data_IF_679557344850
#
_entry.id   IF_679557344850
#
_cell.length_a   1.000
_cell.length_b   1.000
_cell.length_c   1.000
_cell.angle_alpha   90.00
_cell.angle_beta   90.00
_cell.angle_gamma   90.00
#
_symmetry.space_group_name_H-M   'P 1'
#
loop_
_entity.id
_entity.type
_entity.pdbx_description
1 polymer ?
#
# COMPACT_ATOMS: atom_id res chain seq x y z
N UNK A 1 14.71 9.37 9.42
CA UNK A 1 13.85 9.32 8.45
C UNK A 1 14.20 8.77 6.99
N UNK A 2 13.79 7.79 6.89
CA UNK A 2 13.97 7.00 5.09
C UNK A 2 13.47 7.92 4.47
N UNK A 3 14.20 7.48 2.93
CA UNK A 3 13.75 8.58 2.02
C UNK A 3 12.43 8.05 1.51
N UNK A 4 11.16 7.27 2.09
CA UNK A 4 9.82 6.74 1.50
C UNK A 4 8.78 8.01 2.37
N UNK A 5 9.35 7.69 3.72
CA UNK A 5 9.21 8.33 5.22
C UNK A 5 9.07 10.25 4.75
N UNK A 6 10.29 10.75 4.20
CA UNK A 6 11.09 12.43 3.50
C UNK A 6 9.48 12.41 2.90
N UNK A 7 9.27 11.94 1.49
CA UNK A 7 8.69 11.83 0.29
C UNK A 7 7.33 12.01 1.15
N UNK A 8 6.52 11.49 1.78
CA UNK A 8 5.35 10.83 2.15
C UNK A 8 4.67 12.32 3.18
N UNK A 9 5.77 12.62 4.08
CA UNK A 9 5.83 14.31 4.63
C UNK A 9 5.47 15.42 3.74
N UNK A 10 6.14 15.24 3.25
CA UNK A 10 6.35 16.27 1.73
C UNK A 10 5.12 16.54 0.98
N UNK A 11 4.43 15.11 0.76
CA UNK A 11 3.62 15.11 0.01
C UNK A 11 1.99 15.09 1.08
N UNK A 12 2.30 14.98 1.94
CA UNK A 12 1.28 15.42 3.15
C UNK A 12 1.08 16.81 3.65
N UNK A 13 2.42 17.71 3.86
CA UNK A 13 2.47 18.64 3.99
C UNK A 13 1.57 19.80 2.43
N UNK A 14 2.02 19.21 1.52
CA UNK A 14 1.04 19.80 0.02
C UNK A 14 -0.35 19.53 0.46
N UNK A 15 -0.44 18.72 0.90
CA UNK A 15 -2.53 17.94 0.79
C UNK A 15 -2.80 18.99 1.84
N UNK A 16 -1.79 19.50 2.84
CA UNK A 16 -2.87 19.79 4.42
C UNK A 16 -3.29 21.49 3.45
N UNK A 17 -2.45 21.86 2.56
CA UNK A 17 -2.83 23.31 1.56
C UNK A 17 -3.95 22.93 0.69
N UNK A 18 -4.80 22.20 0.49
CA UNK A 18 -5.33 22.20 -0.56
C UNK A 18 -7.16 22.32 0.38
N UNK A 19 -8.32 23.21 -0.48
CA UNK A 19 -9.10 22.73 0.09
C UNK A 19 -10.44 22.08 -1.27
N UNK A 20 -11.08 21.31 -0.47
CA UNK A 20 -11.94 20.27 -1.68
C UNK A 20 -13.21 21.13 -1.59
N UNK A 21 -14.24 21.19 -2.83
CA UNK A 21 -15.19 21.65 -2.79
C UNK A 21 -16.46 21.14 -3.93
N UNK A 22 -15.97 19.84 -4.33
CA UNK A 22 -16.06 19.01 -5.34
C UNK A 22 -16.55 17.54 -4.76
N UNK A 23 -17.80 17.73 -4.48
CA UNK A 23 -18.34 16.15 -3.86
C UNK A 23 -17.27 14.79 -4.25
N UNK A 24 -16.91 14.47 -5.21
CA UNK A 24 -15.94 13.62 -5.99
C UNK A 24 -14.47 13.66 -4.92
N UNK A 25 -14.85 15.14 -4.90
CA UNK A 25 -12.96 15.23 -4.12
C UNK A 25 -13.31 15.23 -2.57
N UNK A 26 -13.90 15.81 -1.70
CA UNK A 26 -14.34 15.37 -0.57
C UNK A 26 -14.80 13.55 -0.33
N UNK A 27 -14.69 13.29 -1.04
CA UNK A 27 -14.28 11.67 -0.78
C UNK A 27 -12.76 11.45 -1.72
N UNK A 28 -12.24 11.66 -1.99
CA UNK A 28 -10.77 11.50 -2.69
C UNK A 28 -9.95 11.48 -1.41
N UNK A 29 -9.98 12.87 -1.12
CA UNK A 29 -9.25 13.55 -0.04
C UNK A 29 -8.88 12.46 1.44
N UNK A 30 -10.31 12.32 2.12
CA UNK A 30 -10.21 11.75 3.31
C UNK A 30 -9.70 10.29 2.77
N UNK A 31 -9.61 9.61 1.69
CA UNK A 31 -8.85 8.16 1.18
C UNK A 31 -7.64 8.25 0.96
N UNK A 32 -6.90 9.49 0.38
CA UNK A 32 -5.79 9.67 0.26
C UNK A 32 -4.91 9.45 1.60
N UNK A 33 -5.14 10.79 2.63
CA UNK A 33 -4.76 10.81 3.86
C UNK A 33 -4.62 9.27 4.62
N UNK A 34 -5.67 8.38 4.08
CA UNK A 34 -5.81 7.81 4.94
C UNK A 34 -4.98 6.18 4.52
N UNK A 35 -4.57 6.45 3.36
CA UNK A 35 -3.69 6.03 2.19
C UNK A 35 -2.74 5.73 3.37
N UNK A 36 -1.94 7.06 2.95
CA UNK A 36 -0.37 7.45 3.33
C UNK A 36 -0.24 7.34 4.86
N UNK A 37 -1.29 7.46 5.70
CA UNK A 37 -1.14 7.39 7.45
C UNK A 37 -1.34 5.98 7.53
N UNK A 38 -1.51 5.08 6.81
CA UNK A 38 -1.59 3.44 6.87
C UNK A 38 -0.69 2.98 6.00
N UNK A 39 0.11 3.60 5.10
CA UNK A 39 1.19 3.27 4.57
C UNK A 39 2.77 3.66 5.65
N UNK A 40 2.47 4.28 6.53
CA UNK A 40 3.57 4.56 7.21
C UNK A 40 3.46 3.53 8.46
N UNK A 41 2.35 3.06 8.75
CA UNK A 41 2.20 1.98 9.46
C UNK A 41 2.61 0.48 9.22
N UNK A 42 2.49 0.20 7.97
CA UNK A 42 2.66 -0.91 7.30
C UNK A 42 4.62 -0.80 6.98
N UNK A 43 5.21 0.49 7.03
CA UNK A 43 6.50 0.49 6.81
C UNK A 43 7.48 0.12 8.39
N UNK A 44 6.33 0.30 8.99
CA UNK A 44 6.82 0.35 10.59
C UNK A 44 6.60 -1.20 11.39
N UNK A 45 5.66 -1.85 10.34
CA UNK A 45 5.23 -3.47 11.04
C UNK A 45 6.51 -4.15 10.15
N UNK A 46 6.26 -4.17 8.95
CA UNK A 46 7.80 -4.91 8.27
C UNK A 46 8.75 -4.86 9.02
N UNK A 47 9.99 -3.55 8.71
CA UNK A 47 10.49 -3.41 9.36
C UNK A 47 10.87 -4.18 10.95
N UNK A 48 9.50 -4.52 11.59
CA UNK A 48 9.68 -5.26 13.22
C UNK A 48 9.56 -6.85 12.44
N UNK A 49 9.23 -7.36 11.23
CA UNK A 49 8.84 -8.14 10.48
C UNK A 49 7.24 -9.12 11.37
N UNK A 50 6.64 -8.17 11.46
CA UNK A 50 4.98 -8.56 11.78
C UNK A 50 4.34 -8.60 10.78
N UNK A 51 4.55 -9.27 9.86
CA UNK A 51 4.31 -9.79 8.94
C UNK A 51 2.69 -9.83 8.36
N UNK A 52 1.76 -10.50 9.24
CA UNK A 52 0.51 -10.91 9.12
C UNK A 52 -0.22 -9.64 9.56
N UNK A 53 0.05 -8.77 10.29
CA UNK A 53 -0.41 -6.93 10.55
C UNK A 53 0.30 -6.44 9.59
N UNK A 54 1.34 -6.30 8.73
CA UNK A 54 1.53 -5.68 7.78
C UNK A 54 0.69 -6.05 6.76
N UNK A 55 0.22 -7.40 6.09
CA UNK A 55 -0.41 -7.27 5.11
C UNK A 55 -2.04 -7.66 5.46
N UNK A 56 -2.44 -7.54 6.47
CA UNK A 56 -3.93 -7.32 7.26
C UNK A 56 -4.23 -5.36 6.56
N UNK A 57 -2.88 -4.68 6.60
CA UNK A 57 -3.09 -3.48 6.48
C UNK A 57 -2.87 -3.02 5.12
N UNK A 58 -1.43 -3.81 3.95
CA UNK A 58 -2.10 -4.03 3.05
C UNK A 58 -2.98 -4.07 2.16
N UNK A 59 -4.03 -5.28 2.50
CA UNK A 59 -5.38 -5.68 1.95
C UNK A 59 -6.08 -4.39 2.42
N UNK A 60 -6.11 -3.27 3.45
CA UNK A 60 -6.68 -2.24 3.68
C UNK A 60 -6.20 -1.10 2.24
N UNK A 61 -5.18 -1.04 2.28
CA UNK A 61 -4.60 -0.41 0.90
C UNK A 61 -5.13 -0.34 -0.25
N UNK A 62 -5.13 -1.71 -0.82
CA UNK A 62 -5.90 -1.93 -1.83
C UNK A 62 -7.35 -1.73 -1.70
N UNK A 63 -8.25 -2.14 -0.19
CA UNK A 63 -9.26 -1.33 -0.75
C UNK A 63 -9.44 0.15 -0.79
N UNK A 64 -8.20 0.95 -0.06
CA UNK A 64 -8.30 2.50 -0.34
C UNK A 64 -8.49 2.68 -1.90
N UNK A 65 -7.68 2.26 -2.59
CA UNK A 65 -6.61 2.43 -4.05
C UNK A 65 -8.06 1.95 -4.80
N UNK A 66 -9.23 0.74 -4.61
CA UNK A 66 -10.26 0.38 -5.11
C UNK A 66 -11.25 1.29 -5.06
N UNK A 67 -11.25 1.81 -3.40
CA UNK A 67 -12.58 2.61 -3.06
C UNK A 67 -12.38 4.27 -4.48
N UNK A 68 -10.87 4.77 -4.59
CA UNK A 68 -10.35 6.00 -4.56
C UNK A 68 -11.12 6.03 -6.70
N UNK A 69 -10.68 4.73 -6.86
CA UNK A 69 -11.01 4.44 -8.40
C UNK A 69 -12.64 4.02 -8.59
N UNK A 70 -13.38 3.78 -7.45
CA UNK A 70 -15.19 4.06 -7.59
C UNK A 70 -15.77 5.61 -7.37
N UNK A 71 -14.61 6.07 -7.38
CA UNK A 71 -15.06 7.73 -7.40
C UNK A 71 -15.12 8.46 -9.07
N UNK A 72 -14.72 7.88 -10.03
CA UNK A 72 -14.81 7.97 -11.03
C UNK A 72 -16.28 8.31 -11.52
N UNK A 73 -16.60 7.41 -10.94
CA UNK A 73 -18.26 7.23 -11.03
C UNK A 73 -19.12 7.55 -9.56
N UNK A 74 -19.06 9.03 -9.51
CA UNK A 74 -20.01 9.26 -7.90
C UNK A 74 -21.60 8.35 -7.80
N UNK A 75 -22.27 8.30 -8.75
CA UNK A 75 -23.53 7.86 -8.81
C UNK A 75 -23.66 5.81 -8.67
N UNK A 76 -22.56 5.58 -9.05
CA UNK A 76 -22.19 4.34 -9.04
C UNK A 76 -21.81 3.93 -6.91
N UNK A 77 -20.93 4.94 -6.75
CA UNK A 77 -20.42 4.72 -5.68
C UNK A 77 -21.28 4.98 -4.46
N UNK A 78 -22.44 6.22 -4.65
CA UNK A 78 -23.41 6.51 -3.58
C UNK A 78 -23.87 5.16 -3.45
N UNK A 79 -24.60 4.36 -4.65
CA UNK A 79 -25.39 3.12 -4.55
C UNK A 79 -24.08 2.06 -3.80
N UNK A 80 -23.10 1.96 -3.62
CA UNK A 80 -22.16 1.50 -3.10
C UNK A 80 -22.67 1.23 -1.91
N UNK A 81 -21.90 2.82 -0.98
CA UNK A 81 -21.56 3.14 0.05
C UNK A 81 -23.11 3.12 1.08
N UNK A 82 -24.66 3.43 0.43
CA UNK A 82 -25.78 3.31 0.77
C UNK A 82 -26.02 2.05 1.45
N UNK A 83 -25.19 1.23 0.27
CA UNK A 83 -25.56 -0.75 0.15
C UNK A 83 -24.84 -1.65 1.21
N UNK A 84 -23.72 -0.51 1.86
CA UNK A 84 -22.91 -1.08 2.58
C UNK A 84 -21.45 -2.08 1.75
N UNK A 85 -21.83 -1.97 0.70
CA UNK A 85 -20.66 -2.90 -0.22
C UNK A 85 -19.55 -2.37 -0.17
N UNK A 86 -18.41 -3.53 -0.14
CA UNK A 86 -17.14 -3.45 0.14
C UNK A 86 -16.39 -2.49 -1.34
N UNK A 87 -15.56 -2.09 -1.49
CA UNK A 87 -15.21 -1.86 -2.27
C UNK A 87 -14.53 -2.81 -3.75
N UNK A 88 -14.59 -2.22 -4.95
CA UNK A 88 -14.75 -2.94 -5.89
C UNK A 88 -13.06 -3.51 -6.56
N UNK A 89 -12.40 -4.19 -5.68
CA UNK A 89 -11.31 -5.08 -6.41
C UNK A 89 -10.96 -4.90 -7.64
N UNK A 90 -11.79 -5.21 -8.21
CA UNK A 90 -11.67 -5.15 -10.21
C UNK A 90 -11.63 -4.15 -10.73
N UNK A 91 -11.74 -2.94 -9.89
CA UNK A 91 -11.37 -1.98 -10.76
C UNK A 91 -9.38 -1.93 -10.17
N UNK A 92 -8.93 -2.65 -9.77
CA UNK A 92 -7.79 -2.77 -9.76
C UNK A 92 -6.76 -3.75 -10.66
N UNK A 93 -5.96 -3.72 -11.04
CA UNK A 93 -5.31 -4.81 -12.07
C UNK A 93 -4.49 -5.88 -11.63
N UNK A 94 -5.14 -6.83 -11.38
CA UNK A 94 -4.49 -8.24 -10.48
C UNK A 94 -4.81 -7.79 -9.31
N UNK A 95 -6.11 -7.21 -9.16
CA UNK A 95 -6.51 -7.01 -7.58
C UNK A 95 -6.94 -8.54 -6.99
N UNK A 96 -7.58 -8.83 -7.70
CA UNK A 96 -8.68 -9.84 -7.11
C UNK A 96 -7.79 -11.32 -6.70
N UNK A 97 -6.32 -11.28 -7.01
CA UNK A 97 -5.16 -12.50 -6.94
C UNK A 97 -4.27 -11.90 -5.35
N UNK A 98 -4.21 -10.71 -5.40
CA UNK A 98 -3.69 -10.01 -4.27
C UNK A 98 -4.94 -9.77 -3.22
N UNK A 99 -5.78 -9.52 -3.41
CA UNK A 99 -7.15 -9.44 -1.94
C UNK A 99 -7.36 -10.50 -1.77
N UNK A 100 -7.20 -11.95 -2.63
CA UNK A 100 -7.49 -13.03 -2.55
C UNK A 100 -6.41 -13.64 -1.33
N UNK A 101 -5.26 -13.34 -1.69
CA UNK A 101 -4.05 -14.16 -0.46
C UNK A 101 -3.92 -13.14 0.55
N UNK A 102 -4.19 -11.68 0.60
CA UNK A 102 -4.27 -11.28 1.73
C UNK A 102 -5.55 -11.19 2.25
N UNK A 103 -6.50 -11.90 2.11
CA UNK A 103 -7.79 -11.62 2.88
C UNK A 103 -7.35 -13.57 3.27
N UNK A 104 -6.80 -14.42 2.50
CA UNK A 104 -6.56 -15.79 3.46
C UNK A 104 -5.69 -15.40 4.88
N UNK A 105 -4.69 -14.42 4.99
CA UNK A 105 -3.58 -13.97 5.72
C UNK A 105 -4.92 -13.26 6.89
N UNK A 106 -5.34 -12.69 6.17
CA UNK A 106 -6.21 -11.40 7.65
C UNK A 106 -6.91 -12.11 8.40
N UNK A 107 -7.19 -13.57 7.87
CA UNK A 107 -8.54 -14.40 8.71
C UNK A 107 -7.93 -15.49 9.49
N UNK A 108 -6.79 -15.43 8.90
CA UNK A 108 -5.89 -16.78 9.65
C UNK A 108 -6.69 -17.79 8.99
N UNK A 109 -7.05 -18.20 7.66
CA UNK A 109 -8.09 -18.50 6.82
C UNK A 109 -7.78 -20.48 7.04
N UNK A 110 -6.10 -20.48 6.65
CA UNK A 110 -5.84 -21.89 6.66
C UNK A 110 -4.56 -21.71 7.81
N UNK A 111 -3.96 -22.84 8.43
CA UNK A 111 -2.98 -23.06 9.15
C UNK A 111 -1.62 -22.53 8.76
N UNK A 112 -1.16 -22.68 7.20
CA UNK A 112 -0.16 -22.22 6.62
C UNK A 112 -0.22 -20.87 6.80
N UNK A 113 -0.61 -19.95 6.93
CA UNK A 113 -1.43 -18.76 7.31
C UNK A 113 0.14 -18.76 8.56
N UNK A 114 -0.01 -19.59 9.40
CA UNK A 114 0.78 -19.24 10.95
C UNK A 114 2.29 -19.10 10.45
N UNK A 115 2.87 -19.85 9.22
CA UNK A 115 3.83 -19.54 9.22
C UNK A 115 4.54 -18.38 8.86
N UNK A 116 3.84 -17.53 8.71
CA UNK A 116 4.19 -15.79 8.66
C UNK A 116 4.34 -15.63 9.87
N UNK A 117 4.55 -15.79 10.85
CA UNK A 117 5.03 -15.69 12.42
C UNK A 117 6.22 -16.10 12.71
N UNK A 118 6.90 -16.18 11.72
CA UNK A 118 8.58 -16.74 11.86
C UNK A 118 8.90 -18.28 12.33
N UNK A 119 7.99 -18.94 11.92
CA UNK A 119 8.75 -20.65 12.15
C UNK A 119 9.71 -20.71 12.35
N UNK A 120 10.14 -21.57 13.26
CA UNK A 120 11.75 -22.10 13.17
C UNK A 120 11.29 -23.49 13.39
N UNK A 121 12.27 -24.27 12.59
CA UNK A 121 12.20 -26.31 12.99
C UNK A 121 13.21 -26.31 13.23
N UNK A 122 13.21 -27.02 14.55
CA UNK A 122 13.94 -27.36 15.43
C UNK A 122 15.18 -28.29 15.02
N UNK A 123 16.07 -29.04 15.64
CA UNK A 123 16.76 -30.46 14.99
C UNK A 123 16.54 -31.60 15.93
N UNK A 124 15.03 -31.70 16.39
CA UNK A 124 14.22 -32.53 16.80
C UNK A 124 12.76 -32.96 15.96
N UNK A 125 13.24 -32.20 15.34
CA UNK A 125 11.79 -31.97 14.37
C UNK A 125 10.44 -31.50 15.25
N UNK A 126 10.35 -30.60 16.33
CA UNK A 126 9.76 -29.64 16.93
C UNK A 126 9.54 -28.28 16.08
N UNK A 127 8.71 -27.59 16.32
CA UNK A 127 8.58 -26.18 15.72
C UNK A 127 8.37 -25.35 16.54
N UNK A 128 9.20 -24.43 16.99
CA UNK A 128 8.97 -22.95 18.00
C UNK A 128 8.30 -21.90 16.67
N UNK A 129 8.03 -21.17 17.39
CA UNK A 129 7.63 -19.80 16.81
C UNK A 129 7.50 -18.89 17.64
N UNK A 130 8.58 -17.85 17.09
CA UNK A 130 9.62 -16.71 17.82
C UNK A 130 8.27 -15.39 17.99
N UNK A 131 8.19 -15.14 19.67
CA UNK A 131 7.23 -14.05 19.86
C UNK A 131 7.88 -12.67 18.96
N UNK A 132 8.86 -12.43 18.74
CA UNK A 132 9.48 -11.40 17.48
C UNK A 132 9.19 -12.05 16.48
N UNK A 133 9.08 -11.03 15.50
CA UNK A 133 8.95 -10.96 14.12
C UNK A 133 10.11 -11.62 13.57
N UNK A 134 10.74 -12.80 12.91
CA UNK A 134 11.66 -12.62 11.92
C UNK A 134 11.96 -12.69 10.94
N UNK A 135 12.93 -11.93 9.77
CA UNK A 135 13.10 -11.88 8.69
C UNK A 135 12.71 -13.03 7.94
N UNK A 136 12.19 -13.46 6.47
CA UNK A 136 11.79 -14.08 5.90
C UNK A 136 11.81 -13.84 4.67
N UNK A 137 11.57 -14.76 3.90
CA UNK A 137 11.28 -14.42 2.27
C UNK A 137 9.46 -14.15 1.88
N UNK A 138 8.95 -14.29 3.29
CA UNK A 138 7.56 -13.90 3.27
C UNK A 138 7.29 -12.17 3.63
N UNK A 139 8.04 -11.91 3.99
CA UNK A 139 8.40 -10.07 4.87
C UNK A 139 9.10 -9.51 3.14
N UNK A 140 9.89 -10.05 2.41
CA UNK A 140 9.73 -9.33 1.23
C UNK A 140 8.86 -9.67 0.52
N UNK A 141 8.24 -10.31 0.42
CA UNK A 141 6.66 -10.59 -0.53
C UNK A 141 5.88 -10.25 -0.40
N UNK A 142 5.25 -9.91 1.19
CA UNK A 142 4.51 -8.67 1.46
C UNK A 142 4.82 -7.31 1.09
N UNK A 143 6.14 -7.00 1.29
CA UNK A 143 7.11 -5.99 0.92
C UNK A 143 6.36 -5.49 -0.42
N UNK A 144 6.93 -6.38 -1.19
CA UNK A 144 6.98 -6.34 -3.14
C UNK A 144 5.07 -6.11 -3.00
N UNK A 145 4.29 -6.20 -2.71
CA UNK A 145 2.99 -6.25 -2.79
C UNK A 145 2.78 -4.65 -2.44
N UNK A 146 3.41 -4.51 -1.09
CA UNK A 146 2.79 -3.16 -0.44
C UNK A 146 3.66 -1.72 -1.70
N UNK A 147 5.13 -2.05 -1.89
CA UNK A 147 5.44 -1.60 -2.94
C UNK A 147 4.77 -1.02 -4.36
N UNK A 148 4.08 -2.27 -4.61
CA UNK A 148 3.46 -2.21 -6.11
C UNK A 148 1.62 -1.30 -6.26
N UNK A 149 1.24 -1.74 -4.57
CA UNK A 149 0.22 -0.87 -4.26
C UNK A 149 0.40 0.91 -4.08
N UNK A 150 1.54 0.77 -4.10
CA UNK A 150 2.09 2.18 -3.69
C UNK A 150 2.65 2.91 -5.07
N UNK A 151 3.17 2.27 -5.99
CA UNK A 151 3.15 3.05 -7.19
C UNK A 151 2.29 3.13 -7.85
N UNK A 152 1.00 2.26 -7.48
CA UNK A 152 -0.42 2.89 -8.50
C UNK A 152 -0.61 3.82 -7.83
N UNK A 153 -0.79 3.80 -6.24
CA UNK A 153 -1.07 5.12 -5.87
C UNK A 153 -0.84 6.40 -6.08
N UNK A 154 0.89 6.38 -6.20
CA UNK A 154 1.48 7.27 -6.62
C UNK A 154 1.15 7.83 -8.20
N UNK A 155 0.95 7.46 -9.43
CA UNK A 155 0.13 7.71 -10.27
C UNK A 155 -0.96 8.69 -10.07
N UNK A 156 -1.89 8.23 -8.67
CA UNK A 156 -3.19 8.93 -8.71
C UNK A 156 -3.04 10.09 -8.21
N UNK A 157 -2.08 10.24 -7.59
CA UNK A 157 -1.33 11.42 -6.41
C UNK A 157 -0.91 12.13 -7.76
N UNK A 158 -0.31 11.97 -8.37
CA UNK A 158 0.61 12.88 -9.29
C UNK A 158 -1.00 13.76 -10.21
N UNK A 159 -2.02 13.01 -10.23
CA UNK A 159 -3.13 13.62 -11.18
C UNK A 159 -3.85 14.29 -9.85
N UNK A 160 -3.71 13.88 -9.31
CA UNK A 160 -4.97 14.62 -7.77
C UNK A 160 -3.84 16.09 -7.80
N UNK A 161 -2.86 16.00 -7.52
CA UNK A 161 -1.96 17.23 -7.23
C UNK A 161 -2.24 18.14 -8.42
N UNK A 162 -2.42 17.81 -9.70
CA UNK A 162 -2.06 18.33 -10.83
C UNK A 162 -3.86 19.02 -10.74
N UNK A 163 -4.50 18.25 -10.47
CA UNK A 163 -6.09 18.77 -10.47
C UNK A 163 -6.25 20.33 -9.15
N UNK A 164 -5.41 19.99 -8.10
CA UNK A 164 -5.88 20.78 -7.25
C UNK A 164 -4.71 22.33 -6.79
N UNK A 165 -3.76 21.76 -7.05
CA UNK A 165 -2.46 22.84 -6.51
C UNK A 165 -1.98 23.32 -7.75
N UNK A 166 -2.06 24.88 -7.85
CA UNK A 166 -1.49 26.24 -8.27
C UNK A 166 -0.21 25.80 -8.76
N UNK A 167 0.25 25.77 -10.19
CA UNK A 167 1.40 25.70 -10.88
C UNK A 167 2.05 24.41 -10.47
N UNK A 168 1.59 23.32 -9.90
CA UNK A 168 2.00 21.60 -9.84
C UNK A 168 2.68 21.63 -11.02
N UNK A 169 4.04 21.15 -10.61
CA UNK A 169 4.83 20.08 -11.62
C UNK A 169 5.30 19.03 -11.23
N UNK A 170 4.84 17.92 -11.87
CA UNK A 170 5.46 16.49 -11.32
C UNK A 170 6.61 16.33 -11.03
N UNK A 171 7.87 17.26 -12.05
CA UNK A 171 9.26 16.90 -12.04
C UNK A 171 9.84 16.54 -10.45
N UNK A 172 9.43 17.34 -9.18
CA UNK A 172 10.02 16.54 -8.01
C UNK A 172 9.74 15.44 -7.63
N UNK A 173 8.38 15.00 -8.38
CA UNK A 173 7.82 13.57 -7.90
C UNK A 173 8.66 12.85 -8.30
N UNK A 174 8.87 12.99 -10.09
CA UNK A 174 9.38 11.84 -10.79
C UNK A 174 10.87 11.82 -10.86
N UNK A 175 11.97 13.32 -10.48
CA UNK A 175 12.77 13.13 -10.08
C UNK A 175 13.30 12.03 -8.77
N UNK A 176 12.36 12.05 -7.54
CA UNK A 176 12.37 11.48 -6.34
C UNK A 176 12.44 10.05 -7.00
N UNK A 177 10.87 9.73 -7.69
CA UNK A 177 10.30 8.52 -7.83
C UNK A 177 11.96 7.67 -8.73
N UNK A 178 12.54 8.23 -9.53
CA UNK A 178 13.48 7.82 -10.58
C UNK A 178 14.87 7.87 -9.78
N UNK A 179 15.43 8.70 -8.98
CA UNK A 179 16.63 8.73 -8.66
C UNK A 179 16.99 8.55 -7.15
N UNK A 180 15.73 8.34 -6.29
CA UNK A 180 15.72 7.79 -5.20
C UNK A 180 15.46 6.47 -5.15
N UNK A 181 13.88 6.51 -5.15
CA UNK A 181 12.86 5.21 -4.78
C UNK A 181 13.26 4.05 -5.98
N UNK A 182 13.01 4.46 -6.90
CA UNK A 182 13.47 3.20 -7.96
C UNK A 182 14.91 2.18 -7.44
N UNK A 183 15.96 3.27 -7.84
CA UNK A 183 17.40 2.70 -7.03
C UNK A 183 17.80 2.02 -5.71
N UNK A 184 17.00 2.88 -5.29
CA UNK A 184 16.72 1.91 -3.29
C UNK A 184 16.43 0.62 -3.91
N UNK A 185 15.44 0.74 -4.08
CA UNK A 185 14.46 -0.75 -4.64
C UNK A 185 15.10 -1.76 -5.44
N UNK A 186 15.74 -1.17 -6.43
CA UNK A 186 16.64 -2.40 -7.38
C UNK A 186 17.69 -2.40 -6.34
N UNK A 187 18.66 -2.00 -5.20
CA UNK A 187 19.56 -2.29 -4.22
C UNK A 187 18.78 -3.45 -3.15
N UNK A 188 17.49 -3.41 -3.03
CA UNK A 188 16.74 -4.30 -1.81
C UNK A 188 16.83 -6.00 -2.18
N UNK A 189 16.88 -6.06 -3.45
CA UNK A 189 16.46 -7.67 -3.85
C UNK A 189 15.13 -8.19 -4.03
N UNK A 190 13.97 -6.58 -3.48
CA UNK A 190 12.48 -7.59 -4.09
C UNK A 190 12.18 -7.70 -5.43
N UNK A 191 11.74 -8.54 -6.12
CA UNK A 191 11.41 -8.62 -7.09
C UNK A 191 10.69 -7.74 -8.06
N UNK A 192 9.81 -7.28 -7.56
CA UNK A 192 9.14 -5.71 -8.44
C UNK A 192 9.75 -4.80 -8.69
N UNK A 193 11.10 -4.58 -7.83
CA UNK A 193 12.10 -3.93 -8.48
C UNK A 193 12.78 -4.00 -9.80
N UNK A 194 12.91 -5.56 -10.15
CA UNK A 194 13.66 -5.84 -11.42
C UNK A 194 12.51 -5.35 -12.65
N UNK A 195 12.03 -5.02 -12.70
CA UNK A 195 10.98 -4.43 -14.10
C UNK A 195 11.75 -3.07 -14.53
N UNK A 196 12.22 -2.58 -13.76
CA UNK A 196 13.01 -1.62 -13.64
C UNK A 196 14.74 -1.43 -14.37
N UNK A 197 15.46 -2.68 -13.66
CA UNK A 197 16.66 -2.94 -14.08
C UNK A 197 17.26 -3.08 -15.47
N UNK A 198 15.99 -2.26 -16.71
CA UNK A 198 16.82 -2.37 -18.22
C UNK A 198 16.88 -0.83 -18.69
#
# INVERSE_FOLDING_TARGET
MNEMEKYLCSLFERLGQINVTGEKDQHRLPLIVSFIRTHMMIDELLHYCENIEAATLVRKQLELLARYKETENMDELKIAIKKKKVPQISKIENGGVMYGMLSEIAHSAKSETYTLLGYEKQEDDSVGINLFGVYDENIKVTFGIHTDIFCRFFIEMLQFQKEHIENYSEDSDMDWMCNDFIPLGLKSGIEYFERYSR
#
